data_IF_839930412157
#
_entry.id   IF_839930412157
#
_cell.length_a   1.000
_cell.length_b   1.000
_cell.length_c   1.000
_cell.angle_alpha   90.00
_cell.angle_beta   90.00
_cell.angle_gamma   90.00
#
_symmetry.space_group_name_H-M   'P 1'
#
loop_
_entity.id
_entity.type
_entity.pdbx_description
1 polymer ?
#
# COMPACT_ATOMS: atom_id res chain seq x y z
N UNK A 1 -15.53 -5.02 23.97
CA UNK A 1 -17.19 -5.70 24.05
C UNK A 1 -17.56 -4.95 23.35
N UNK A 2 -17.89 -3.82 22.15
CA UNK A 2 -18.48 -2.80 21.45
C UNK A 2 -18.04 -2.78 20.31
N UNK A 3 -16.98 -3.44 19.57
CA UNK A 3 -16.74 -3.64 18.13
C UNK A 3 -17.10 -4.55 17.12
N UNK A 4 -17.53 -6.15 18.03
CA UNK A 4 -18.36 -6.82 17.17
C UNK A 4 -19.63 -7.29 16.78
N UNK A 5 -20.83 -5.91 16.75
CA UNK A 5 -21.63 -5.83 16.55
C UNK A 5 -22.25 -5.82 14.88
N UNK A 6 -21.02 -5.24 14.18
CA UNK A 6 -21.19 -4.42 12.57
C UNK A 6 -21.22 -5.47 11.62
N UNK A 7 -21.19 -6.73 11.60
CA UNK A 7 -20.84 -7.76 10.15
C UNK A 7 -22.21 -8.48 10.31
N UNK A 8 -23.42 -8.03 9.75
CA UNK A 8 -24.34 -8.91 9.36
C UNK A 8 -23.89 -9.74 8.23
N UNK A 9 -24.30 -10.87 8.52
CA UNK A 9 -24.36 -12.03 6.76
C UNK A 9 -24.12 -11.48 6.09
N UNK A 10 -23.49 -10.94 5.20
CA UNK A 10 -22.79 -11.33 4.20
C UNK A 10 -22.45 -12.37 3.17
N UNK A 11 -23.27 -13.63 3.10
CA UNK A 11 -22.89 -14.91 2.83
C UNK A 11 -23.66 -15.35 1.45
N UNK A 12 -23.91 -14.10 0.68
CA UNK A 12 -24.33 -14.59 -0.84
C UNK A 12 -23.77 -13.44 -1.58
N UNK A 13 -22.28 -13.95 -2.05
CA UNK A 13 -21.57 -12.72 -2.73
C UNK A 13 -21.98 -12.50 -4.42
N UNK A 14 -23.15 -11.79 -4.35
CA UNK A 14 -23.57 -11.82 -6.66
C UNK A 14 -22.07 -11.15 -6.53
N UNK A 15 -21.90 -11.35 -8.34
CA UNK A 15 -20.82 -11.02 -8.84
C UNK A 15 -19.97 -9.17 -8.07
N UNK A 16 -18.70 -9.67 -7.87
CA UNK A 16 -17.58 -8.49 -7.49
C UNK A 16 -17.71 -7.48 -7.74
N UNK A 17 -18.99 -7.06 -8.66
CA UNK A 17 -18.73 -5.27 -9.15
C UNK A 17 -19.55 -4.07 -8.20
N UNK A 18 -20.70 -4.83 -7.55
CA UNK A 18 -20.86 -3.52 -6.74
C UNK A 18 -21.80 -4.02 -4.94
N UNK A 19 -21.48 -2.93 -4.40
CA UNK A 19 -21.51 -2.98 -3.13
C UNK A 19 -22.39 -1.90 -2.28
N UNK A 20 -23.52 -2.31 -2.25
CA UNK A 20 -24.37 -1.15 -1.91
C UNK A 20 -24.66 -1.19 -0.50
N UNK A 21 -24.29 -0.35 0.59
CA UNK A 21 -24.52 0.01 1.76
C UNK A 21 -25.43 0.95 1.93
N UNK A 22 -27.12 0.27 2.65
CA UNK A 22 -27.97 1.24 2.83
C UNK A 22 -27.59 1.54 4.38
N UNK A 23 -27.38 2.92 4.75
CA UNK A 23 -27.23 3.56 6.30
C UNK A 23 -28.65 3.57 6.92
N UNK A 24 -28.64 3.34 7.89
CA UNK A 24 -30.02 3.46 8.67
C UNK A 24 -30.85 4.86 9.02
N UNK A 25 -30.03 5.82 8.26
CA UNK A 25 -30.81 7.17 7.93
C UNK A 25 -31.56 7.44 6.65
N UNK A 26 -32.10 6.26 5.94
CA UNK A 26 -33.23 5.79 5.12
C UNK A 26 -33.23 6.48 4.18
N UNK A 27 -32.11 7.52 3.73
CA UNK A 27 -32.18 8.65 2.68
C UNK A 27 -31.05 9.06 1.78
N UNK A 28 -29.54 7.99 2.17
CA UNK A 28 -28.55 8.21 1.71
C UNK A 28 -27.76 6.64 1.42
N UNK A 29 -27.51 6.15 0.28
CA UNK A 29 -26.73 4.96 0.18
C UNK A 29 -25.49 5.57 -0.25
N UNK A 30 -24.03 4.46 0.13
CA UNK A 30 -22.69 4.87 0.21
C UNK A 30 -22.53 3.19 -1.02
N UNK A 31 -21.99 3.89 -2.27
CA UNK A 31 -21.90 2.68 -3.40
C UNK A 31 -20.29 3.06 -3.72
N UNK A 32 -19.97 1.19 -4.24
CA UNK A 32 -18.42 1.29 -4.25
C UNK A 32 -18.55 0.94 -6.12
N UNK A 33 -17.77 1.84 -6.59
CA UNK A 33 -17.85 1.04 -7.97
C UNK A 33 -16.66 1.04 -8.69
N UNK A 34 -15.96 0.05 -9.88
CA UNK A 34 -14.83 0.19 -10.16
C UNK A 34 -14.91 1.58 -11.06
N UNK A 35 -14.23 2.27 -11.29
CA UNK A 35 -12.95 3.52 -12.14
C UNK A 35 -13.87 3.03 -13.51
N UNK A 36 -14.94 2.66 -13.95
CA UNK A 36 -15.56 2.94 -15.61
C UNK A 36 -16.65 4.07 -16.08
N UNK A 37 -16.43 4.68 -17.11
CA UNK A 37 -17.17 5.50 -17.40
C UNK A 37 -19.03 4.65 -17.52
N UNK A 38 -19.20 3.74 -17.30
CA UNK A 38 -20.56 2.77 -17.71
C UNK A 38 -20.50 2.40 -16.15
N UNK A 39 -20.22 2.04 -15.18
CA UNK A 39 -20.60 1.90 -14.33
C UNK A 39 -21.33 3.05 -13.18
N UNK A 40 -20.42 4.71 -13.77
CA UNK A 40 -20.75 5.67 -13.16
C UNK A 40 -22.09 6.53 -13.95
N UNK A 41 -22.42 6.20 -15.53
CA UNK A 41 -23.16 6.85 -15.72
C UNK A 41 -24.52 6.75 -15.01
N UNK A 42 -25.67 7.69 -15.34
CA UNK A 42 -26.84 7.95 -14.45
C UNK A 42 -26.92 7.97 -13.06
N UNK A 43 -26.20 8.14 -12.32
CA UNK A 43 -26.05 8.53 -10.73
C UNK A 43 -26.57 9.43 -11.05
N UNK A 44 -27.51 9.85 -9.33
CA UNK A 44 -27.81 11.19 -9.05
C UNK A 44 -27.01 11.22 -7.93
N UNK A 45 -25.73 11.99 -7.72
CA UNK A 45 -24.25 12.16 -6.66
C UNK A 45 -24.91 13.67 -6.05
N UNK A 46 -24.70 12.91 -4.14
CA UNK A 46 -24.13 14.37 -3.35
C UNK A 46 -23.07 14.55 -3.10
N UNK A 47 -21.96 13.29 -2.97
CA UNK A 47 -20.90 13.43 -2.96
C UNK A 47 -20.21 12.30 -3.78
N UNK A 48 -19.28 12.20 -4.19
CA UNK A 48 -18.19 11.11 -4.93
C UNK A 48 -16.57 11.14 -4.41
N UNK A 49 -16.13 10.37 -4.18
CA UNK A 49 -15.14 10.35 -3.64
C UNK A 49 -13.72 9.28 -4.70
N UNK A 50 -13.00 9.44 -4.89
CA UNK A 50 -11.68 9.17 -6.22
C UNK A 50 -10.63 9.02 -5.66
N UNK A 51 -10.53 7.58 -5.08
CA UNK A 51 -9.41 7.28 -4.72
C UNK A 51 -8.31 6.82 -5.45
N UNK A 52 -7.04 6.51 -5.49
CA UNK A 52 -5.79 6.15 -6.27
C UNK A 52 -6.46 6.94 -8.06
N UNK A 53 -6.71 8.04 -7.94
CA UNK A 53 -7.16 8.39 -9.80
C UNK A 53 -6.40 8.37 -10.34
N UNK A 54 -4.74 7.90 -9.96
CA UNK A 54 -3.43 8.46 -11.10
C UNK A 54 -2.98 6.61 -11.14
N UNK A 55 -3.78 5.87 -10.35
CA UNK A 55 -3.16 4.36 -10.95
C UNK A 55 -4.38 3.47 -11.10
N UNK A 56 -5.89 4.07 -12.03
CA UNK A 56 -6.69 3.62 -12.57
C UNK A 56 -6.18 3.25 -13.65
N UNK A 57 -6.29 1.72 -14.22
CA UNK A 57 -6.27 1.19 -15.65
C UNK A 57 -7.25 0.62 -16.17
N UNK A 58 -7.94 1.15 -17.30
CA UNK A 58 -8.74 0.29 -18.25
C UNK A 58 -8.31 -0.95 -19.04
N UNK A 59 -8.89 -1.53 -19.74
CA UNK A 59 -8.95 -2.44 -20.47
C UNK A 59 -7.91 -2.57 -21.37
N UNK A 60 -7.48 -1.23 -21.69
CA UNK A 60 -6.30 -0.59 -22.70
C UNK A 60 -4.90 -0.82 -21.71
N UNK A 61 -4.63 -0.74 -20.77
CA UNK A 61 -3.57 0.10 -20.33
C UNK A 61 -3.83 1.33 -19.82
N UNK A 62 -4.66 2.36 -19.87
CA UNK A 62 -4.63 3.70 -19.97
C UNK A 62 -5.28 3.62 -18.93
N UNK A 63 -5.26 5.22 -18.03
CA UNK A 63 -5.93 6.09 -17.49
C UNK A 63 -7.28 6.41 -17.53
N UNK A 64 -8.48 6.18 -17.65
CA UNK A 64 -9.58 6.18 -17.41
C UNK A 64 -10.53 7.57 -16.54
N UNK A 65 -9.85 8.22 -15.97
CA UNK A 65 -10.26 9.45 -15.05
C UNK A 65 -10.80 10.26 -15.84
N UNK A 66 -10.40 10.71 -17.01
CA UNK A 66 -11.11 12.11 -17.47
C UNK A 66 -12.10 11.30 -17.84
N UNK A 67 -12.62 10.23 -18.30
CA UNK A 67 -13.97 9.96 -19.03
C UNK A 67 -14.57 9.67 -18.27
N UNK A 68 -13.94 8.91 -16.80
CA UNK A 68 -15.04 8.87 -15.65
C UNK A 68 -15.17 9.89 -14.41
N UNK A 69 -14.55 11.02 -14.97
CA UNK A 69 -15.03 12.26 -14.49
C UNK A 69 -15.81 13.14 -14.71
N UNK A 70 -15.71 13.12 -16.12
CA UNK A 70 -16.41 13.53 -17.34
C UNK A 70 -17.88 12.94 -16.80
N UNK A 71 -17.98 11.40 -17.12
CA UNK A 71 -19.54 10.84 -16.94
C UNK A 71 -20.18 11.18 -15.57
N UNK A 72 -18.94 11.33 -14.09
CA UNK A 72 -20.05 12.02 -13.05
C UNK A 72 -20.69 13.00 -12.77
N UNK A 73 -19.46 14.15 -13.62
CA UNK A 73 -19.89 15.47 -13.16
C UNK A 73 -21.35 15.66 -13.56
N UNK A 74 -22.42 15.65 -14.56
CA UNK A 74 -23.90 15.87 -15.10
C UNK A 74 -24.66 15.14 -13.46
N UNK A 75 -24.16 14.48 -12.45
CA UNK A 75 -24.99 13.47 -11.25
C UNK A 75 -24.53 14.33 -10.41
N UNK A 76 -23.55 15.40 -10.25
CA UNK A 76 -22.70 17.02 -9.01
C UNK A 76 -23.96 17.49 -9.73
N UNK A 77 -23.89 18.07 -10.81
CA UNK A 77 -24.35 19.24 -11.14
C UNK A 77 -25.96 19.84 -10.96
N UNK A 78 -26.36 18.69 -11.23
CA UNK A 78 -27.89 18.94 -11.27
C UNK A 78 -28.10 18.63 -9.25
N UNK A 79 -27.35 18.45 -8.50
CA UNK A 79 -27.60 18.22 -7.25
C UNK A 79 -26.46 19.31 -6.34
N UNK A 80 -25.36 20.16 -7.04
CA UNK A 80 -24.68 20.80 -6.08
C UNK A 80 -23.73 20.23 -5.58
N UNK A 81 -23.65 18.29 -5.77
CA UNK A 81 -22.56 18.04 -5.16
C UNK A 81 -21.26 17.72 -5.03
N UNK A 82 -20.28 17.62 -4.22
CA UNK A 82 -18.74 17.68 -4.30
C UNK A 82 -18.07 16.26 -4.93
N UNK A 83 -17.23 16.29 -5.21
CA UNK A 83 -15.69 15.59 -5.74
C UNK A 83 -14.80 15.85 -5.15
N UNK A 84 -14.28 15.01 -4.71
CA UNK A 84 -12.58 14.47 -4.30
C UNK A 84 -12.30 13.84 -5.00
N UNK A 85 -11.11 14.06 -5.86
CA UNK A 85 -9.48 13.21 -6.26
C UNK A 85 -8.79 13.16 -5.25
N UNK A 86 -8.51 12.33 -4.68
CA UNK A 86 -7.27 11.39 -3.93
C UNK A 86 -6.29 10.51 -4.56
N UNK A 87 -5.20 11.10 -4.38
CA UNK A 87 -4.22 10.25 -5.53
C UNK A 87 -2.69 10.38 -5.07
N UNK A 88 -1.71 9.88 -5.30
CA UNK A 88 -0.08 9.90 -5.46
C UNK A 88 -0.01 10.62 -6.47
N UNK A 89 1.12 11.56 -6.49
CA UNK A 89 1.57 11.53 -8.22
C UNK A 89 1.96 10.13 -9.08
N UNK A 90 1.77 10.22 -10.21
CA UNK A 90 2.30 9.16 -10.90
C UNK A 90 3.00 9.72 -12.24
N UNK A 91 2.44 10.93 -12.71
CA UNK A 91 3.07 11.48 -13.94
C UNK A 91 2.32 12.80 -14.10
N UNK A 92 2.59 13.56 -14.79
CA UNK A 92 2.65 15.31 -15.34
C UNK A 92 1.08 14.76 -16.30
N UNK A 93 0.82 13.89 -17.02
CA UNK A 93 0.18 14.17 -18.20
C UNK A 93 -1.55 13.12 -17.30
N UNK A 94 -1.65 13.03 -16.60
CA UNK A 94 -3.34 12.49 -16.16
C UNK A 94 -3.89 13.58 -15.38
N UNK A 95 -5.41 13.09 -15.52
CA UNK A 95 -6.31 13.64 -14.79
C UNK A 95 -6.14 14.83 -13.48
N UNK A 96 -5.59 14.05 -12.46
CA UNK A 96 -5.56 14.44 -11.41
C UNK A 96 -3.84 14.99 -10.91
N UNK A 97 -3.08 15.15 -12.10
CA UNK A 97 -1.88 15.95 -12.21
C UNK A 97 -2.05 17.08 -12.59
N UNK A 98 -2.98 17.23 -14.16
CA UNK A 98 -3.73 17.95 -14.17
C UNK A 98 -4.13 19.05 -13.81
N UNK A 99 -5.49 18.47 -13.00
CA UNK A 99 -6.33 18.96 -11.51
C UNK A 99 -5.21 19.96 -10.81
N UNK A 100 -4.30 19.03 -10.62
CA UNK A 100 -3.68 19.72 -9.13
C UNK A 100 -2.82 20.89 -10.21
N UNK A 101 -2.47 20.95 -10.97
CA UNK A 101 -1.60 22.12 -11.82
C UNK A 101 -2.00 23.37 -12.21
N UNK A 102 -3.66 23.17 -11.95
CA UNK A 102 -4.44 24.20 -12.33
C UNK A 102 -4.46 24.98 -10.85
N UNK A 103 -4.28 24.58 -9.50
CA UNK A 103 -4.40 24.91 -8.50
C UNK A 103 -5.57 25.11 -7.98
N UNK A 104 -6.39 26.28 -7.17
CA UNK A 104 -7.11 26.52 -6.31
C UNK A 104 -7.63 27.19 -7.47
N UNK A 105 -8.95 27.90 -7.71
CA UNK A 105 -10.29 28.41 -8.47
C UNK A 105 -11.64 28.35 -7.75
N UNK A 106 -12.74 28.72 -8.35
CA UNK A 106 -14.01 29.08 -8.16
C UNK A 106 -14.68 27.85 -8.06
N UNK A 107 -14.41 26.55 -8.47
CA UNK A 107 -14.67 25.32 -8.32
C UNK A 107 -14.04 24.48 -8.46
N UNK A 108 -12.29 24.58 -7.74
CA UNK A 108 -11.54 24.17 -7.69
C UNK A 108 -10.39 23.80 -6.29
N UNK A 109 -10.27 23.58 -5.17
CA UNK A 109 -9.69 23.62 -4.32
C UNK A 109 -8.97 21.87 -3.81
N UNK A 110 -7.39 22.70 -4.06
CA UNK A 110 -6.42 21.90 -4.15
C UNK A 110 -5.59 21.92 -2.85
N UNK A 111 -5.18 20.56 -2.16
CA UNK A 111 -4.46 20.17 -1.04
C UNK A 111 -3.41 19.59 -1.52
N UNK A 112 -1.96 20.11 -0.54
CA UNK A 112 -1.42 18.88 -0.29
C UNK A 112 -0.55 19.01 0.54
N UNK A 113 -0.16 18.35 1.39
CA UNK A 113 0.82 17.61 2.58
C UNK A 113 1.97 16.88 1.90
N UNK A 114 3.29 17.17 2.62
CA UNK A 114 3.93 15.43 2.62
C UNK A 114 3.38 14.36 3.27
N UNK A 115 3.74 13.85 3.58
CA UNK A 115 3.51 12.10 4.77
C UNK A 115 3.33 12.84 5.99
N UNK A 116 4.70 13.43 6.40
CA UNK A 116 5.16 13.89 7.91
C UNK A 116 4.28 15.23 8.34
N UNK A 117 3.81 16.32 7.13
CA UNK A 117 3.09 17.09 7.41
C UNK A 117 1.48 16.50 7.61
N UNK A 118 1.11 15.63 6.44
CA UNK A 118 -0.47 15.31 6.79
C UNK A 118 -0.37 14.45 7.99
N UNK A 119 0.53 13.16 8.51
CA UNK A 119 0.29 12.37 9.52
C UNK A 119 1.38 13.14 10.51
N UNK A 120 1.04 14.01 11.35
CA UNK A 120 2.01 14.92 12.47
C UNK A 120 1.89 14.05 13.70
N UNK A 121 1.15 12.98 14.02
CA UNK A 121 0.63 11.96 15.01
C UNK A 121 1.40 10.53 14.50
N UNK A 122 1.71 10.57 13.63
CA UNK A 122 2.44 9.00 12.78
C UNK A 122 3.83 9.34 12.84
N UNK A 123 4.57 10.46 13.89
CA UNK A 123 5.88 10.84 13.71
C UNK A 123 6.60 11.54 14.83
N UNK A 124 5.83 11.34 15.92
CA UNK A 124 6.06 11.84 17.34
C UNK A 124 7.35 11.53 16.99
N UNK A 125 8.17 11.72 17.95
CA UNK A 125 10.14 11.93 18.44
C UNK A 125 9.82 11.04 19.39
N UNK A 126 8.81 10.65 20.41
CA UNK A 126 7.74 9.59 21.38
C UNK A 126 8.17 7.81 20.44
N UNK A 127 7.53 8.32 19.46
CA UNK A 127 7.49 6.63 18.59
C UNK A 127 8.28 6.59 17.74
N UNK A 128 9.56 7.29 17.16
CA UNK A 128 10.78 7.64 16.72
C UNK A 128 11.77 6.73 17.90
N UNK A 129 11.37 7.29 19.32
CA UNK A 129 11.99 6.56 20.25
C UNK A 129 11.51 5.36 20.77
N UNK A 130 10.35 4.86 20.50
CA UNK A 130 9.25 3.57 20.49
C UNK A 130 10.42 2.54 19.63
N UNK A 131 10.71 2.97 18.16
CA UNK A 131 11.24 2.31 17.32
C UNK A 131 12.84 2.09 18.17
N UNK A 132 12.87 0.73 18.63
CA UNK A 132 14.56 -0.07 19.09
C UNK A 132 14.88 -1.07 17.98
N UNK A 133 15.51 -0.25 16.40
CA UNK A 133 16.03 -0.95 15.74
C UNK A 133 16.85 -2.18 16.29
N UNK A 134 16.42 -3.11 16.21
CA UNK A 134 17.13 -4.72 16.08
C UNK A 134 18.03 -5.51 15.44
N UNK A 135 17.62 -5.19 13.92
CA UNK A 135 18.02 -5.61 12.67
C UNK A 135 18.56 -4.84 11.93
N UNK A 136 20.08 -5.20 11.23
CA UNK A 136 20.69 -4.30 10.29
C UNK A 136 20.65 -5.19 8.84
N UNK A 137 19.83 -4.61 7.80
CA UNK A 137 19.70 -4.99 6.62
C UNK A 137 20.64 -4.60 5.53
N UNK A 138 21.59 -5.04 4.61
CA UNK A 138 22.43 -4.69 4.07
C UNK A 138 22.71 -5.39 2.57
N UNK A 139 23.01 -4.90 1.89
CA UNK A 139 23.51 -5.23 0.26
C UNK A 139 25.24 -6.44 0.67
N UNK A 140 25.56 -7.88 -0.01
CA UNK A 140 26.12 -8.59 0.22
C UNK A 140 27.84 -8.01 0.25
N UNK A 141 27.57 -6.82 -0.77
CA UNK A 141 28.96 -5.93 -0.72
C UNK A 141 29.38 -5.43 0.38
N UNK A 142 28.51 -5.20 1.42
CA UNK A 142 29.03 -4.78 2.76
C UNK A 142 29.15 -5.83 4.13
N UNK A 143 28.77 -7.31 3.71
CA UNK A 143 28.45 -7.95 4.68
C UNK A 143 30.28 -8.00 5.34
N UNK A 144 31.40 -7.67 5.13
CA UNK A 144 32.45 -7.51 5.82
C UNK A 144 32.28 -6.52 6.72
N UNK A 145 32.18 -5.21 6.48
CA UNK A 145 31.90 -4.01 6.89
C UNK A 145 30.48 -4.50 8.48
N UNK A 146 29.76 -4.82 7.62
CA UNK A 146 28.13 -5.35 8.99
C UNK A 146 28.81 -6.14 10.00
N UNK A 147 29.25 -7.58 9.16
CA UNK A 147 30.00 -8.43 10.49
C UNK A 147 31.03 -7.70 11.62
N UNK A 148 31.68 -6.87 10.67
CA UNK A 148 32.81 -6.30 11.58
C UNK A 148 32.31 -5.40 12.80
N UNK A 149 31.14 -4.32 12.04
CA UNK A 149 30.22 -3.23 13.04
C UNK A 149 30.18 -4.42 14.71
N UNK A 150 28.90 -5.74 14.09
CA UNK A 150 28.72 -6.55 14.88
C UNK A 150 29.03 -7.27 15.91
N UNK A 151 29.89 -7.78 15.55
CA UNK A 151 30.78 -9.08 16.18
C UNK A 151 32.64 -8.81 16.37
N UNK A 152 32.78 -7.53 16.25
CA UNK A 152 33.78 -7.00 16.76
C UNK A 152 33.56 -7.24 18.15
N UNK A 153 34.45 -7.61 19.20
CA UNK A 153 34.58 -7.31 20.81
C UNK A 153 34.88 -6.16 21.44
N UNK A 154 35.73 -5.25 20.40
CA UNK A 154 36.44 -4.21 20.86
C UNK A 154 36.45 -2.95 19.40
N UNK A 155 36.44 -1.77 19.36
CA UNK A 155 36.21 -0.80 18.65
C UNK A 155 37.46 -0.97 17.50
N UNK A 156 36.95 -0.92 16.27
CA UNK A 156 37.97 -1.22 15.51
C UNK A 156 38.80 -0.11 15.48
N UNK A 157 40.28 0.07 14.54
CA UNK A 157 40.92 1.17 14.88
C UNK A 157 41.30 1.80 16.03
N UNK A 158 40.81 1.56 17.02
CA UNK A 158 41.24 2.16 18.18
C UNK A 158 42.68 1.48 19.25
N UNK A 159 43.75 2.07 19.50
CA UNK A 159 44.80 1.26 20.22
C UNK A 159 44.37 0.79 21.93
N UNK A 160 43.21 1.66 22.23
CA UNK A 160 43.01 1.47 23.66
C UNK A 160 41.98 0.21 23.92
N UNK A 161 41.64 -0.51 22.90
CA UNK A 161 40.82 -1.89 22.90
C UNK A 161 39.14 -1.40 23.29
N UNK A 162 38.48 -0.13 23.20
CA UNK A 162 37.36 -0.08 24.00
C UNK A 162 36.19 -0.60 23.26
N UNK A 163 35.42 -1.16 24.10
CA UNK A 163 34.64 -2.31 24.27
C UNK A 163 33.42 -1.93 23.05
N UNK A 164 33.77 -2.58 22.45
CA UNK A 164 32.06 -1.99 21.18
C UNK A 164 30.40 -2.47 21.90
N UNK A 165 29.79 -1.10 21.43
CA UNK A 165 28.89 -0.98 21.95
C UNK A 165 27.21 -1.74 21.30
N UNK A 166 27.83 -1.90 19.58
CA UNK A 166 26.52 -2.79 19.50
C UNK A 166 26.99 -4.00 18.82
N UNK A 167 28.47 -4.68 19.89
CA UNK A 167 28.49 -5.93 19.31
C UNK A 167 27.56 -6.64 20.25
N UNK A 168 26.47 -7.69 19.25
CA UNK A 168 25.62 -8.86 19.47
C UNK A 168 24.53 -7.76 19.63
N UNK A 169 24.47 -6.67 19.39
CA UNK A 169 23.26 -5.80 19.54
C UNK A 169 21.92 -6.08 18.46
N UNK A 170 22.51 -6.25 17.07
CA UNK A 170 21.72 -6.26 15.48
C UNK A 170 21.66 -7.59 15.22
N UNK A 171 20.87 -7.90 14.91
CA UNK A 171 20.77 -9.28 13.90
C UNK A 171 20.87 -8.83 12.22
N UNK A 172 22.35 -9.32 11.91
CA UNK A 172 22.35 -9.38 10.40
C UNK A 172 21.41 -9.78 9.54
N UNK A 173 21.09 -9.17 8.30
CA UNK A 173 20.33 -10.15 7.46
C UNK A 173 20.92 -9.22 6.11
N UNK A 174 21.48 -10.37 5.62
CA UNK A 174 21.93 -10.17 3.70
C UNK A 174 20.73 -10.11 2.72
N UNK A 175 21.05 -9.22 2.07
CA UNK A 175 19.60 -8.98 0.89
C UNK A 175 20.30 -8.83 -0.14
N UNK A 176 20.02 -10.45 -1.14
CA UNK A 176 21.03 -9.90 -2.79
C UNK A 176 20.15 -8.95 -3.17
N UNK A 177 18.55 -8.72 -3.40
CA UNK A 177 18.50 -7.70 -4.34
C UNK A 177 18.74 -6.15 -4.10
N UNK A 178 19.64 -6.17 -2.85
CA UNK A 178 19.77 -4.51 -2.89
C UNK A 178 21.49 -4.59 -3.52
N UNK A 179 21.37 -4.42 -4.40
CA UNK A 179 22.43 -3.72 -5.35
C UNK A 179 23.67 -2.61 -5.60
N UNK A 180 23.19 -2.11 -4.66
CA UNK A 180 23.81 -0.96 -4.36
C UNK A 180 24.54 -0.83 -2.91
N UNK A 181 25.71 -0.87 -2.92
CA UNK A 181 26.41 -0.73 -1.40
C UNK A 181 26.20 0.66 -0.38
N UNK A 182 25.79 1.35 -1.08
CA UNK A 182 25.13 2.85 -0.74
C UNK A 182 23.81 2.63 0.37
N UNK A 183 23.02 1.83 -0.06
CA UNK A 183 21.72 1.27 0.31
C UNK A 183 21.91 0.33 1.70
N UNK A 184 21.72 0.75 2.43
CA UNK A 184 21.54 0.15 4.10
C UNK A 184 20.31 0.69 5.02
N UNK A 185 19.57 -0.37 5.47
CA UNK A 185 18.42 -0.01 6.69
C UNK A 185 18.23 -0.74 7.76
N UNK A 186 18.51 0.17 8.63
CA UNK A 186 17.91 -0.33 10.48
C UNK A 186 16.27 -0.86 10.58
N UNK A 187 15.72 -1.80 10.85
CA UNK A 187 14.63 -2.23 11.36
C UNK A 187 14.45 -2.91 12.51
N UNK A 188 13.29 -2.61 13.44
CA UNK A 188 12.70 -2.61 14.20
C UNK A 188 11.84 -4.38 13.99
N UNK A 189 12.11 -5.74 14.43
CA UNK A 189 11.76 -7.00 13.82
C UNK A 189 10.44 -7.47 14.27
N UNK A 190 10.10 -6.95 15.81
CA UNK A 190 8.65 -6.89 16.44
C UNK A 190 7.88 -6.04 15.21
N UNK A 191 7.88 -4.96 15.05
CA UNK A 191 7.36 -4.14 13.83
C UNK A 191 6.84 -4.61 12.66
N UNK A 192 8.18 -4.92 12.12
CA UNK A 192 8.30 -5.95 10.77
C UNK A 192 7.24 -6.98 11.08
N UNK A 193 7.15 -7.92 12.34
CA UNK A 193 6.52 -8.73 12.09
C UNK A 193 4.92 -8.48 11.95
N UNK A 194 4.83 -7.34 12.72
CA UNK A 194 3.18 -6.84 12.91
C UNK A 194 2.75 -6.03 11.45
N UNK A 195 3.96 -5.68 10.54
CA UNK A 195 3.52 -4.81 9.15
C UNK A 195 3.55 -5.57 8.06
N UNK A 196 4.37 -6.77 7.99
CA UNK A 196 4.80 -7.34 7.25
C UNK A 196 3.76 -8.50 7.23
N UNK A 197 3.01 -8.48 5.88
CA UNK A 197 1.98 -9.97 5.93
C UNK A 197 1.86 -10.13 4.87
N UNK A 198 2.29 -11.55 4.38
CA UNK A 198 1.86 -12.19 3.21
C UNK A 198 0.09 -13.04 3.51
N UNK A 199 -0.75 -12.54 2.26
CA UNK A 199 -1.70 -13.01 1.96
C UNK A 199 -1.75 -13.68 1.33
N UNK A 200 -2.82 -14.65 1.53
CA UNK A 200 -3.41 -16.46 0.53
C UNK A 200 -4.73 -15.51 -0.01
N UNK A 201 -4.61 -15.37 -1.07
CA UNK A 201 -6.34 -14.32 -1.37
C UNK A 201 -6.70 -16.20 -1.95
N UNK A 202 -6.32 -16.93 -3.01
CA UNK A 202 -6.35 -17.92 -3.08
C UNK A 202 -5.89 -19.14 -2.54
N UNK A 203 -6.51 -20.27 -1.76
CA UNK A 203 -5.35 -21.22 -0.92
C UNK A 203 -5.40 -22.05 -2.30
N UNK A 204 -3.91 -22.58 -2.05
CA UNK A 204 -4.06 -23.74 -3.66
C UNK A 204 -4.45 -24.69 -3.60
N UNK A 205 -5.35 -24.99 -4.80
CA UNK A 205 -6.74 -25.73 -5.63
C UNK A 205 -5.82 -26.64 -6.17
N UNK A 206 -5.80 -28.01 -5.80
CA UNK A 206 -5.30 -28.96 -6.98
C UNK A 206 -6.56 -29.33 -6.80
N UNK A 207 -6.52 -29.75 -8.65
CA UNK A 207 -7.03 -30.81 -9.77
C UNK A 207 -6.77 -31.53 -10.32
N UNK A 208 -7.32 -32.67 -10.28
CA UNK A 208 -6.93 -34.24 -11.53
C UNK A 208 -7.92 -34.03 -12.44
N UNK A 209 -7.48 -34.58 -13.66
CA UNK A 209 -8.41 -35.19 -14.44
C UNK A 209 -7.32 -36.78 -14.68
N UNK A 210 -7.68 -37.37 -14.96
CA UNK A 210 -7.23 -38.96 -15.58
C UNK A 210 -8.76 -39.16 -17.01
N UNK A 211 -8.12 -39.23 -17.96
CA UNK A 211 -8.57 -39.44 -18.91
C UNK A 211 -8.54 -41.30 -19.47
N UNK A 212 -9.36 -41.96 -19.39
CA UNK A 212 -9.70 -43.63 -19.23
C UNK A 212 -9.25 -44.22 -20.02
N UNK A 213 -9.44 -43.87 -21.48
CA UNK A 213 -9.94 -44.09 -22.69
C UNK A 213 -7.70 -43.61 -23.28
N UNK A 214 -7.34 -43.09 -22.95
CA UNK A 214 -6.01 -42.51 -23.29
C UNK A 214 -4.40 -42.72 -22.06
N UNK A 215 -5.14 -43.19 -20.93
CA UNK A 215 -4.30 -43.23 -19.71
C UNK A 215 -3.44 -41.50 -19.65
N UNK A 216 -3.72 -41.12 -20.10
CA UNK A 216 -3.28 -39.81 -19.98
C UNK A 216 -4.15 -38.72 -18.70
N UNK A 217 -3.06 -38.17 -18.06
CA UNK A 217 -3.34 -37.76 -17.01
C UNK A 217 -2.73 -36.29 -16.73
N UNK A 218 -3.86 -35.60 -16.23
CA UNK A 218 -3.57 -34.13 -16.28
C UNK A 218 -4.04 -33.39 -14.39
N UNK A 219 -2.54 -32.70 -14.27
CA UNK A 219 -2.60 -32.31 -13.13
C UNK A 219 -3.04 -30.64 -13.16
N UNK A 220 -4.04 -29.44 -12.09
CA UNK A 220 -3.67 -28.54 -12.26
C UNK A 220 -3.91 -27.81 -10.76
N UNK A 221 -2.52 -27.14 -10.60
CA UNK A 221 -2.91 -25.66 -9.21
C UNK A 221 -2.97 -24.91 -9.41
N UNK A 222 -4.06 -24.05 -8.97
CA UNK A 222 -3.96 -22.79 -9.02
C UNK A 222 -3.93 -21.85 -7.47
N UNK A 223 -3.59 -21.00 -7.14
CA UNK A 223 -3.10 -20.21 -6.27
C UNK A 223 -2.66 -18.82 -6.46
N UNK A 224 -3.18 -17.86 -5.73
CA UNK A 224 -2.61 -16.42 -5.64
C UNK A 224 -2.03 -15.87 -3.94
N UNK A 225 -0.54 -15.85 -4.05
CA UNK A 225 -0.31 -15.03 -3.02
C UNK A 225 0.02 -13.77 -3.33
N UNK A 226 -0.12 -12.73 -2.14
CA UNK A 226 0.20 -11.18 -2.59
C UNK A 226 1.29 -10.82 -0.93
N UNK A 227 2.11 -9.69 -1.00
CA UNK A 227 2.70 -9.40 0.17
C UNK A 227 2.08 -7.76 0.36
N UNK A 228 1.97 -7.89 1.22
CA UNK A 228 1.70 -6.18 1.23
C UNK A 228 2.44 -6.11 2.97
N UNK A 229 2.27 -4.57 2.78
CA UNK A 229 2.79 -3.90 4.67
C UNK A 229 1.36 -3.35 5.20
N UNK A 230 1.25 -3.39 6.39
CA UNK A 230 -0.30 -2.73 6.59
C UNK A 230 0.55 -0.94 7.27
N UNK A 231 1.84 -1.55 7.67
CA UNK A 231 2.24 0.36 7.93
C UNK A 231 4.06 0.00 8.04
N UNK A 232 4.57 0.98 8.00
CA UNK A 232 6.41 1.16 7.31
C UNK A 232 6.99 1.69 8.01
N UNK A 233 6.83 2.47 9.49
CA UNK A 233 7.59 3.21 10.55
C UNK A 233 8.55 1.93 10.76
N UNK A 234 8.27 0.75 10.91
CA UNK A 234 9.71 -0.78 11.14
C UNK A 234 10.89 -0.18 10.27
N UNK A 235 10.88 0.44 9.42
CA UNK A 235 12.70 0.34 8.43
C UNK A 235 12.61 1.61 8.54
N UNK A 236 14.11 1.98 8.81
CA UNK A 236 14.77 3.13 8.19
C UNK A 236 16.01 2.98 7.63
N UNK A 237 15.67 3.89 6.72
CA UNK A 237 17.43 3.82 5.63
C UNK A 237 18.00 5.15 5.04
N UNK A 238 19.30 4.94 4.86
CA UNK A 238 19.81 5.87 3.99
C UNK A 238 19.73 5.51 2.43
N UNK A 239 19.16 6.59 1.65
CA UNK A 239 19.51 6.00 0.58
C UNK A 239 20.57 7.64 0.12
N UNK A 240 22.25 7.38 -0.25
CA UNK A 240 22.54 8.42 -0.64
C UNK A 240 23.05 8.32 -1.65
N UNK A 241 22.88 9.46 -2.39
CA UNK A 241 22.86 9.75 -3.74
C UNK A 241 23.99 10.62 -4.43
#
# INVERSE_FOLDING_TARGET
KYLEALIPDALERPRADRVDYQTDWGRCSIRAYSATSGDVVSGTYIAVILDEVSRWIDDRGRNPATEVIASITPGLISTGGKLWGISSPMGIDDAHAKAFSRGDGDGQMVAFAPTWVANAGMYSEELCHEMEPDELLYPPDLYEIAFEIVESMGKVDEATNNRNVHHGRYTLKEWVYLNDANNWFFMDSRLRGESLKWFDSVEAEFAFAEDLDTLIAKWRLYFVYGNGHLDWPWILGASVS
#
